data_IF_047222566950
#
_entry.id   IF_047222566950
#
_cell.length_a   1.000
_cell.length_b   1.000
_cell.length_c   1.000
_cell.angle_alpha   90.00
_cell.angle_beta   90.00
_cell.angle_gamma   90.00
#
_symmetry.space_group_name_H-M   'P 1'
#
loop_
_entity.id
_entity.type
_entity.pdbx_description
1 polymer ?
#
# COMPACT_ATOMS: atom_id res chain seq x y z
N UNK A 1 -0.45 5.13 7.37
CA UNK A 1 0.74 5.42 6.34
C UNK A 1 0.50 6.49 5.60
N UNK A 2 1.87 7.15 4.92
CA UNK A 2 2.37 7.76 3.98
C UNK A 2 3.77 8.06 3.48
N UNK A 3 3.68 7.67 1.88
CA UNK A 3 4.80 7.70 1.22
C UNK A 3 5.01 8.46 0.10
N UNK A 4 5.80 9.48 0.06
CA UNK A 4 5.45 10.56 -0.66
C UNK A 4 3.98 11.43 -0.82
N UNK A 5 3.75 11.47 -1.92
CA UNK A 5 2.20 12.55 -1.74
C UNK A 5 0.94 11.51 -1.38
N UNK A 6 0.85 10.30 -1.23
CA UNK A 6 0.52 9.59 -1.22
C UNK A 6 -0.17 9.33 0.57
N UNK A 7 -1.43 8.88 0.36
CA UNK A 7 -1.53 8.82 1.91
C UNK A 7 -2.80 7.41 1.89
N UNK A 8 -2.37 6.55 2.57
CA UNK A 8 -2.99 4.76 3.09
C UNK A 8 -3.73 4.49 4.46
N UNK A 9 -4.87 4.61 4.53
CA UNK A 9 -5.40 4.27 6.05
C UNK A 9 -5.64 2.80 5.67
N UNK A 10 -5.29 2.55 6.88
CA UNK A 10 -5.23 0.81 6.74
C UNK A 10 -4.25 0.01 7.94
N UNK A 11 -4.75 -1.08 7.63
CA UNK A 11 -4.13 -2.32 8.69
C UNK A 11 -2.81 -2.96 8.28
N UNK A 12 -1.65 -2.51 8.87
CA UNK A 12 -0.48 -3.47 8.25
C UNK A 12 -0.26 -4.40 9.68
N UNK A 13 0.65 -5.94 9.50
CA UNK A 13 0.75 -6.72 9.79
C UNK A 13 2.50 -6.77 10.11
N UNK A 14 2.87 -6.49 11.02
CA UNK A 14 4.68 -6.50 11.36
C UNK A 14 4.89 -8.14 12.05
N UNK A 15 5.51 -8.41 10.52
CA UNK A 15 6.11 -9.72 10.79
C UNK A 15 7.36 -9.84 10.88
N UNK A 16 8.49 -11.37 10.86
CA UNK A 16 9.40 -11.47 11.17
C UNK A 16 10.21 -10.92 10.09
N UNK A 17 9.72 -10.58 8.46
CA UNK A 17 10.21 -10.27 7.47
C UNK A 17 9.66 -8.88 7.31
N UNK A 18 9.01 -7.96 7.89
CA UNK A 18 8.49 -6.71 7.84
C UNK A 18 7.44 -5.95 7.88
N UNK A 19 6.56 -5.42 7.32
CA UNK A 19 5.62 -4.74 6.89
C UNK A 19 4.84 -5.45 6.30
N UNK A 20 3.49 -5.52 6.16
CA UNK A 20 2.42 -6.10 4.83
C UNK A 20 1.19 -5.89 5.64
N UNK A 21 0.40 -5.94 4.62
CA UNK A 21 -1.24 -5.43 4.75
C UNK A 21 -1.89 -4.54 3.86
N UNK A 22 -2.75 -4.51 3.96
CA UNK A 22 -4.13 -3.51 3.05
C UNK A 22 -3.35 -1.96 3.20
N UNK A 23 -3.25 -1.64 4.36
CA UNK A 23 -2.33 -0.54 4.47
C UNK A 23 -1.09 0.22 4.09
N UNK A 24 -0.51 -1.03 3.31
CA UNK A 24 0.93 -0.84 2.81
C UNK A 24 0.39 -0.49 1.17
N UNK A 25 0.30 -1.61 0.85
CA UNK A 25 -0.06 -2.32 -1.04
C UNK A 25 -0.19 -0.97 -1.74
N UNK A 26 -1.21 -0.28 -1.16
CA UNK A 26 -1.15 1.15 -2.28
C UNK A 26 -0.65 1.88 -1.83
N UNK A 27 0.69 2.48 -1.40
CA UNK A 27 1.86 2.85 -1.14
C UNK A 27 3.24 2.08 -1.94
N UNK A 28 2.98 0.39 -2.53
CA UNK A 28 3.77 0.03 -3.45
C UNK A 28 4.58 0.69 -4.90
N UNK A 29 3.71 1.78 -5.31
CA UNK A 29 4.49 2.16 -6.39
C UNK A 29 5.58 3.30 -5.83
N UNK A 30 4.89 3.83 -4.90
CA UNK A 30 6.04 5.17 -4.34
C UNK A 30 7.34 4.76 -3.39
N UNK A 31 7.06 3.19 -2.84
CA UNK A 31 8.20 2.47 -2.09
C UNK A 31 9.10 1.75 -3.10
N UNK A 32 8.55 1.53 -4.16
CA UNK A 32 9.51 1.23 -5.23
C UNK A 32 10.15 1.80 -5.69
N UNK A 33 9.82 3.19 -5.75
CA UNK A 33 10.35 4.59 -6.32
C UNK A 33 11.59 4.92 -5.59
N UNK A 34 11.63 4.46 -3.86
CA UNK A 34 12.66 4.97 -2.54
C UNK A 34 12.31 5.98 -1.76
N UNK A 35 10.42 6.41 -2.02
CA UNK A 35 10.02 8.07 -1.58
C UNK A 35 9.77 7.36 0.38
N UNK A 36 10.08 7.94 0.96
CA UNK A 36 9.87 7.18 2.52
C UNK A 36 8.51 7.42 3.00
N UNK A 37 9.09 5.73 3.89
CA UNK A 37 7.39 5.75 4.39
C UNK A 37 7.50 6.40 5.74
N UNK A 38 6.59 6.83 6.73
CA UNK A 38 6.11 7.79 7.28
C UNK A 38 4.68 6.48 7.96
N UNK A 39 4.92 6.72 9.33
CA UNK A 39 3.14 5.76 9.84
C UNK A 39 2.99 6.80 10.85
N UNK A 40 1.72 7.50 10.84
CA UNK A 40 1.04 7.61 11.99
C UNK A 40 0.16 7.14 12.69
N UNK A 41 1.11 7.04 14.12
CA UNK A 41 -0.02 6.34 15.00
C UNK A 41 -1.33 5.94 15.86
N UNK A 42 -1.58 7.48 15.58
CA UNK A 42 -3.07 7.61 16.32
C UNK A 42 -3.68 8.75 15.21
N UNK A 43 -3.94 8.38 13.86
CA UNK A 43 -4.51 8.53 12.84
C UNK A 43 -6.23 9.71 13.49
N UNK A 44 -6.72 9.26 14.76
CA UNK A 44 -8.26 9.70 15.00
C UNK A 44 -7.91 11.35 15.54
N UNK A 45 -6.60 11.36 16.22
CA UNK A 45 -6.33 12.49 17.32
C UNK A 45 -5.02 13.51 16.42
N UNK A 46 -5.62 14.78 16.83
CA UNK A 46 -4.59 15.98 16.53
C UNK A 46 -3.46 15.91 16.74
N UNK A 47 -2.34 16.38 16.19
CA UNK A 47 -1.01 16.71 16.70
C UNK A 47 -1.01 18.00 18.37
N UNK A 48 -1.93 18.54 18.65
CA UNK A 48 -2.43 19.72 19.74
C UNK A 48 -2.91 18.20 21.03
N UNK A 49 -3.78 17.28 20.48
CA UNK A 49 -4.60 16.80 21.47
C UNK A 49 -3.62 15.14 21.57
N UNK A 50 -2.35 15.39 21.42
CA UNK A 50 -1.46 13.88 21.48
C UNK A 50 -0.91 14.96 22.92
N UNK A 51 -0.58 16.22 21.94
CA UNK A 51 0.96 16.87 23.04
C UNK A 51 -0.32 17.36 24.19
N UNK A 52 -1.13 17.43 24.61
CA UNK A 52 -1.85 17.66 25.90
C UNK A 52 -2.11 16.66 26.50
N UNK A 53 -2.21 15.16 25.56
CA UNK A 53 -2.42 14.25 26.59
C UNK A 53 -1.31 13.57 27.28
N UNK A 54 -0.42 13.82 26.61
CA UNK A 54 1.06 13.32 26.86
C UNK A 54 1.61 14.45 28.30
N UNK A 55 1.56 15.49 27.76
CA UNK A 55 2.12 16.27 28.24
C UNK A 55 1.32 16.78 30.30
N UNK A 56 0.31 15.75 30.84
CA UNK A 56 0.05 14.93 31.63
C UNK A 56 0.76 14.71 32.76
N UNK A 57 0.85 15.09 33.78
CA UNK A 57 1.70 14.08 34.83
C UNK A 57 2.16 12.54 34.87
N UNK A 58 3.06 12.24 34.60
CA UNK A 58 3.65 10.49 34.14
C UNK A 58 3.39 9.95 35.94
N UNK A 59 3.89 10.76 36.56
CA UNK A 59 4.14 10.15 37.96
C UNK A 59 5.72 9.41 37.94
N UNK A 60 5.30 7.82 38.35
CA UNK A 60 6.32 7.23 38.49
C UNK A 60 6.23 5.82 37.42
N UNK A 61 5.21 6.13 36.64
CA UNK A 61 5.19 5.61 35.09
C UNK A 61 6.54 5.26 34.16
N UNK A 62 6.46 4.44 33.14
CA UNK A 62 7.53 4.54 32.47
C UNK A 62 6.67 4.94 31.29
N UNK A 63 7.63 5.77 30.21
CA UNK A 63 7.03 6.16 29.14
C UNK A 63 6.32 5.29 28.12
N UNK A 64 6.85 4.19 28.19
CA UNK A 64 5.66 3.55 27.25
C UNK A 64 3.97 2.99 28.15
N UNK A 65 4.69 2.71 29.26
CA UNK A 65 3.40 2.66 30.11
C UNK A 65 2.23 4.22 30.01
N UNK A 66 3.23 5.17 30.08
CA UNK A 66 2.49 6.40 30.17
C UNK A 66 1.70 6.40 28.44
N UNK A 67 2.43 6.34 27.42
CA UNK A 67 1.57 6.56 26.29
C UNK A 67 0.89 5.71 25.67
N UNK A 68 1.38 4.08 26.56
CA UNK A 68 -0.15 3.53 26.38
C UNK A 68 -1.25 3.86 26.89
N UNK A 69 -1.60 4.15 28.20
CA UNK A 69 -2.47 4.67 28.76
C UNK A 69 -3.01 6.13 28.17
N UNK A 70 -2.19 7.02 27.67
CA UNK A 70 -3.13 8.30 27.08
C UNK A 70 -2.94 8.41 26.27
N UNK A 71 -2.72 7.74 25.08
CA UNK A 71 -2.93 7.43 23.60
C UNK A 71 -3.59 5.81 23.36
N UNK A 72 -3.78 5.13 23.99
CA UNK A 72 -4.05 3.91 23.58
C UNK A 72 -3.30 3.28 22.62
N UNK A 73 -2.15 3.43 22.73
CA UNK A 73 -0.79 2.49 21.47
C UNK A 73 -0.97 1.14 22.34
N UNK A 74 -1.14 0.56 20.94
CA UNK A 74 -0.74 -1.21 21.34
C UNK A 74 1.06 -1.48 21.67
N UNK A 75 1.00 -2.97 22.08
CA UNK A 75 2.54 -2.90 22.00
C UNK A 75 3.48 -3.15 20.67
N UNK A 76 2.76 -2.72 19.32
CA UNK A 76 3.38 -2.83 18.58
C UNK A 76 3.56 -1.63 18.53
N UNK A 77 2.64 -0.64 18.63
CA UNK A 77 3.21 0.80 17.86
C UNK A 77 3.90 1.20 19.01
N UNK A 78 3.85 0.52 20.27
CA UNK A 78 5.11 1.46 21.03
C UNK A 78 6.11 0.67 20.90
N UNK A 79 6.71 -0.52 20.04
CA UNK A 79 8.01 -1.00 19.64
C UNK A 79 8.32 -0.35 18.47
N UNK A 80 7.47 -0.20 17.69
CA UNK A 80 7.78 0.40 16.23
C UNK A 80 8.60 1.71 16.99
N UNK A 81 7.35 2.91 18.06
CA UNK A 81 7.75 3.83 18.21
C UNK A 81 9.23 3.97 19.02
N UNK A 82 9.18 2.94 19.97
CA UNK A 82 10.73 2.82 20.20
C UNK A 82 12.15 2.65 19.54
N UNK A 83 11.69 1.99 18.37
CA UNK A 83 12.69 1.75 17.48
C UNK A 83 13.11 2.49 16.48
N UNK A 84 11.81 2.73 15.88
CA UNK A 84 12.32 3.90 14.95
C UNK A 84 12.27 5.59 15.02
N UNK A 85 11.99 6.03 16.31
CA UNK A 85 11.11 6.97 17.06
C UNK A 85 12.56 7.40 17.91
N UNK A 86 13.61 6.65 18.02
CA UNK A 86 14.14 7.66 18.70
C UNK A 86 15.98 8.18 18.21
N UNK A 87 16.52 9.36 18.70
CA UNK A 87 15.83 9.75 20.64
C UNK A 87 14.40 10.24 20.61
N UNK A 88 14.03 10.08 21.63
CA UNK A 88 12.76 10.32 21.61
C UNK A 88 12.27 11.75 22.16
N UNK A 89 11.86 12.54 21.82
CA UNK A 89 11.79 14.29 22.68
C UNK A 89 11.48 14.02 23.72
N UNK A 90 11.43 14.90 24.86
CA UNK A 90 11.06 15.21 26.02
C UNK A 90 10.10 16.03 25.84
N UNK A 91 10.32 17.34 24.93
CA UNK A 91 8.88 18.18 25.21
C UNK A 91 7.86 17.55 24.09
N UNK A 92 6.21 17.62 24.99
CA UNK A 92 5.35 17.01 24.45
C UNK A 92 5.22 17.19 23.08
N UNK A 93 4.66 18.17 22.37
CA UNK A 93 4.63 18.65 20.86
C UNK A 93 5.37 18.41 20.10
N UNK A 94 7.01 18.05 20.31
CA UNK A 94 7.75 17.34 19.19
C UNK A 94 7.61 15.60 19.12
N UNK A 95 7.45 15.44 20.39
CA UNK A 95 6.90 13.71 20.57
C UNK A 95 5.49 13.74 19.83
N UNK A 96 4.70 14.53 20.00
CA UNK A 96 3.07 14.21 19.07
C UNK A 96 3.59 14.33 17.68
N UNK A 97 4.34 15.14 17.11
CA UNK A 97 5.19 15.21 15.79
C UNK A 97 5.63 13.97 15.35
N UNK A 98 6.15 13.28 15.99
CA UNK A 98 7.16 11.90 16.02
C UNK A 98 5.74 10.76 15.77
N UNK A 99 5.10 11.01 16.78
CA UNK A 99 4.13 9.68 16.89
C UNK A 99 3.04 9.88 15.59
N UNK A 100 2.90 11.28 15.12
CA UNK A 100 2.08 11.75 13.86
C UNK A 100 2.52 11.28 12.31
N UNK A 101 4.10 11.17 12.62
CA UNK A 101 5.19 11.03 11.40
C UNK A 101 6.09 10.43 11.47
N UNK A 102 6.23 9.44 12.12
CA UNK A 102 7.15 8.24 12.67
C UNK A 102 7.64 7.70 11.27
N UNK A 103 8.79 8.62 11.11
CA UNK A 103 9.47 7.44 9.87
C UNK A 103 9.96 6.15 9.99
N UNK A 104 9.30 5.21 9.39
CA UNK A 104 9.85 3.56 9.03
C UNK A 104 11.05 3.32 8.48
N UNK A 105 12.43 2.77 8.56
CA UNK A 105 13.16 2.91 7.90
C UNK A 105 12.95 1.34 7.29
N UNK A 106 12.93 1.06 5.94
CA UNK A 106 12.97 0.04 4.84
C UNK A 106 14.23 -0.25 4.02
N UNK A 107 14.40 -1.45 3.62
CA UNK A 107 15.19 -2.06 2.61
C UNK A 107 15.49 -2.41 1.22
N UNK A 108 13.61 -1.90 1.18
CA UNK A 108 13.26 -2.49 -0.21
C UNK A 108 11.57 -3.42 -0.39
N UNK A 109 11.04 -3.64 -1.54
CA UNK A 109 10.40 -4.77 -0.96
C UNK A 109 10.67 -5.91 -0.91
N UNK A 110 9.92 -7.24 -0.67
CA UNK A 110 10.44 -8.41 -0.96
C UNK A 110 10.43 -8.99 -2.31
N UNK A 111 11.07 -9.77 -2.01
CA UNK A 111 11.43 -10.82 -3.53
C UNK A 111 10.28 -11.29 -4.15
N UNK A 112 9.98 -10.40 -5.71
CA UNK A 112 8.92 -11.04 -6.30
C UNK A 112 8.35 -12.54 -6.64
N UNK A 113 8.98 -13.27 -5.77
CA UNK A 113 8.30 -15.05 -5.53
C UNK A 113 6.96 -14.73 -4.39
N UNK A 114 7.49 -13.63 -3.57
CA UNK A 114 6.34 -13.82 -2.66
C UNK A 114 5.43 -12.41 -2.73
N UNK A 115 5.30 -11.84 -3.68
CA UNK A 115 4.53 -11.03 -4.33
C UNK A 115 3.15 -11.44 -4.38
N UNK A 116 1.94 -10.82 -4.12
CA UNK A 116 0.53 -11.29 -4.31
C UNK A 116 -0.01 -10.13 -5.53
N UNK A 117 0.61 -9.46 -5.82
CA UNK A 117 0.41 -8.65 -7.37
C UNK A 117 1.77 -8.03 -8.08
N UNK A 118 1.94 -8.08 -9.28
CA UNK A 118 2.83 -7.14 -9.56
C UNK A 118 2.70 -6.17 -10.76
N UNK A 119 4.09 -5.19 -10.69
CA UNK A 119 3.51 -4.19 -11.53
C UNK A 119 4.54 -4.71 -13.00
N UNK A 120 4.13 -3.69 -14.15
CA UNK A 120 4.90 -4.31 -15.26
C UNK A 120 4.33 -5.00 -16.45
N UNK A 121 4.42 -5.40 -17.46
CA UNK A 121 3.67 -6.48 -17.92
C UNK A 121 3.75 -5.96 -20.00
N UNK A 122 2.98 -6.39 -20.64
CA UNK A 122 2.60 -5.93 -21.89
C UNK A 122 1.86 -4.40 -21.70
N UNK A 123 2.98 -3.44 -22.77
CA UNK A 123 2.39 -2.16 -22.76
C UNK A 123 0.90 -1.98 -23.49
N UNK A 124 0.06 -1.08 -23.13
CA UNK A 124 -0.67 -0.78 -23.95
C UNK A 124 -0.38 -0.62 -25.27
N UNK A 125 0.70 0.48 -25.52
CA UNK A 125 1.01 0.68 -26.67
C UNK A 125 1.74 -0.45 -27.74
N UNK A 126 1.90 -1.71 -27.58
CA UNK A 126 2.14 -2.81 -28.11
C UNK A 126 0.97 -3.41 -28.49
N UNK A 127 -0.30 -3.04 -27.87
CA UNK A 127 -2.02 -3.62 -27.90
C UNK A 127 -2.73 -2.34 -29.47
N UNK A 128 -3.22 -3.49 -29.77
CA UNK A 128 -4.41 -2.54 -30.67
C UNK A 128 -6.03 -2.00 -29.46
N UNK A 129 -6.81 -1.96 -30.27
CA UNK A 129 -7.92 -1.46 -29.68
C UNK A 129 -8.63 -2.97 -29.13
N UNK A 130 -8.10 -4.18 -29.41
CA UNK A 130 -8.86 -5.22 -29.06
C UNK A 130 -7.93 -5.96 -28.52
N UNK A 131 -7.19 -5.62 -27.76
CA UNK A 131 -5.64 -5.91 -26.97
C UNK A 131 -5.32 -7.26 -27.91
N UNK A 132 -4.71 -6.99 -28.83
CA UNK A 132 -4.20 -8.12 -29.60
C UNK A 132 -2.64 -7.10 -30.03
N UNK A 133 -1.50 -8.40 -29.47
CA UNK A 133 -0.18 -7.84 -30.10
C UNK A 133 0.04 -7.15 -31.29
N UNK A 134 0.66 -5.90 -31.77
CA UNK A 134 0.79 -5.24 -33.29
C UNK A 134 1.65 -6.07 -33.77
N UNK A 135 2.66 -6.73 -33.12
CA UNK A 135 3.89 -7.16 -33.84
C UNK A 135 3.42 -8.60 -34.06
N UNK A 136 2.30 -9.38 -33.39
CA UNK A 136 2.28 -10.64 -33.26
C UNK A 136 0.80 -11.38 -33.59
N UNK A 137 0.09 -11.10 -34.56
CA UNK A 137 -0.77 -11.29 -35.21
C UNK A 137 -1.70 -12.56 -34.20
N UNK A 138 -2.96 -12.58 -34.02
CA UNK A 138 -3.80 -13.58 -33.55
C UNK A 138 -3.20 -13.82 -31.98
N UNK A 139 -1.88 -13.16 -31.58
CA UNK A 139 -1.78 -12.98 -29.80
C UNK A 139 -2.45 -11.96 -28.84
N UNK A 140 -3.74 -12.24 -27.73
CA UNK A 140 -4.35 -11.30 -27.40
C UNK A 140 -3.71 -11.39 -26.07
N UNK A 141 -3.72 -10.07 -24.95
CA UNK A 141 -3.31 -10.05 -23.70
C UNK A 141 -4.34 -9.83 -23.21
N UNK A 142 -4.48 -10.02 -21.40
CA UNK A 142 -5.43 -9.77 -21.22
C UNK A 142 -5.27 -9.86 -19.29
N UNK A 143 -5.99 -9.35 -18.62
CA UNK A 143 -5.35 -9.20 -17.17
C UNK A 143 -4.19 -8.54 -16.27
N UNK A 144 -3.80 -9.43 -15.54
CA UNK A 144 -2.22 -8.89 -14.70
C UNK A 144 -1.37 -8.80 -15.51
N UNK A 145 -1.57 -9.82 -17.19
CA UNK A 145 -0.06 -9.51 -17.90
C UNK A 145 -0.06 -7.92 -18.45
N UNK A 146 -1.09 -7.20 -18.69
CA UNK A 146 -0.70 -5.96 -18.95
C UNK A 146 -0.08 -5.01 -18.40
N UNK A 147 0.32 -4.21 -18.96
CA UNK A 147 1.28 -3.16 -17.96
C UNK A 147 0.26 -2.23 -16.73
N UNK A 148 -0.14 -2.41 -16.03
CA UNK A 148 -0.70 -1.45 -15.45
C UNK A 148 -0.91 -2.15 -13.65
N UNK A 149 -1.02 -1.08 -12.92
CA UNK A 149 -1.25 -1.20 -11.39
C UNK A 149 -2.62 -0.91 -10.74
N UNK A 150 -3.10 -1.77 -9.88
CA UNK A 150 -4.08 -1.38 -9.61
C UNK A 150 -4.20 -2.01 -7.53
N UNK A 151 -4.78 -1.38 -6.60
CA UNK A 151 -5.24 -2.11 -5.50
C UNK A 151 -5.56 -3.20 -5.94
N UNK A 152 -4.98 -4.37 -4.99
CA UNK A 152 -5.64 -5.77 -4.92
C UNK A 152 -6.82 -5.91 -4.35
N UNK A 153 -7.71 -7.19 -5.06
CA UNK A 153 -8.68 -7.16 -4.06
C UNK A 153 -10.08 -7.15 -5.22
N UNK A 154 -11.38 -6.92 -5.20
CA UNK A 154 -12.23 -6.41 -6.57
C UNK A 154 -12.15 -5.73 -7.12
N UNK A 155 -11.25 -4.37 -6.72
CA UNK A 155 -11.11 -3.56 -8.64
C UNK A 155 -10.37 -4.73 -9.30
N UNK A 156 -8.93 -5.30 -8.60
CA UNK A 156 -8.23 -5.68 -9.48
C UNK A 156 -8.40 -6.96 -10.27
N UNK A 157 -9.33 -7.98 -9.60
CA UNK A 157 -10.15 -8.96 -10.38
C UNK A 157 -11.19 -8.36 -11.25
N UNK A 158 -12.00 -7.44 -11.15
CA UNK A 158 -13.45 -6.75 -12.35
C UNK A 158 -12.41 -6.57 -13.23
N UNK A 159 -11.38 -5.54 -13.31
CA UNK A 159 -10.40 -5.15 -14.32
C UNK A 159 -10.08 -6.25 -15.27
N UNK A 160 -9.28 -7.82 -14.45
CA UNK A 160 -9.18 -8.53 -15.33
C UNK A 160 -10.21 -9.37 -16.14
N UNK A 161 -11.35 -9.66 -15.60
CA UNK A 161 -12.87 -10.02 -16.13
C UNK A 161 -12.97 -9.25 -17.19
N UNK A 162 -12.68 -7.81 -16.91
CA UNK A 162 -13.24 -6.49 -18.22
C UNK A 162 -12.28 -7.03 -19.46
N UNK A 163 -11.17 -6.94 -19.06
CA UNK A 163 -9.93 -6.95 -20.38
C UNK A 163 -10.00 -8.45 -20.83
N UNK A 164 -10.05 -9.35 -20.02
CA UNK A 164 -10.57 -10.65 -20.63
C UNK A 164 -11.40 -10.69 -21.73
N UNK A 165 -12.61 -10.48 -20.97
CA UNK A 165 -14.12 -10.71 -22.22
C UNK A 165 -13.39 -9.71 -23.15
N UNK A 166 -13.27 -8.17 -22.92
CA UNK A 166 -12.79 -7.39 -24.41
C UNK A 166 -11.53 -7.80 -25.33
N UNK A 167 -10.96 -8.77 -24.92
CA UNK A 167 -9.56 -9.52 -25.39
C UNK A 167 -10.56 -11.02 -26.11
N UNK A 168 -11.19 -11.62 -25.80
CA UNK A 168 -12.08 -12.67 -26.17
C UNK A 168 -12.81 -12.39 -27.00
N UNK A 169 -13.74 -11.69 -26.75
CA UNK A 169 -14.68 -11.14 -28.03
C UNK A 169 -13.78 -10.37 -28.71
N UNK A 170 -12.60 -9.61 -29.23
CA UNK A 170 -11.53 -9.27 -30.04
C UNK A 170 -11.18 -10.41 -31.11
N UNK A 171 -10.92 -11.48 -30.08
CA UNK A 171 -10.19 -13.26 -31.04
C UNK A 171 -11.32 -14.01 -31.73
N UNK A 172 -12.55 -13.70 -30.97
CA UNK A 172 -13.81 -14.42 -31.55
C UNK A 172 -14.24 -13.53 -32.91
N UNK A 173 -13.97 -12.28 -33.13
CA UNK A 173 -13.72 -11.29 -34.26
C UNK A 173 -12.91 -11.59 -35.62
N UNK A 174 -11.72 -11.52 -34.75
CA UNK A 174 -10.53 -12.14 -35.62
C UNK A 174 -10.69 -13.46 -36.19
N UNK A 175 -11.37 -14.62 -35.38
CA UNK A 175 -11.80 -15.88 -36.05
C UNK A 175 -12.92 -16.08 -37.07
N UNK A 176 -13.27 -15.12 -37.60
CA UNK A 176 -14.75 -14.95 -37.96
C UNK A 176 -15.67 -15.21 -37.32
N UNK A 177 -16.07 -15.37 -36.13
CA UNK A 177 -17.29 -15.32 -35.13
C UNK A 177 -17.85 -14.28 -34.48
N UNK A 178 -18.82 -13.94 -34.78
CA UNK A 178 -19.80 -12.72 -34.26
C UNK A 178 -19.66 -13.34 -32.68
N UNK A 179 -19.29 -12.58 -31.54
CA UNK A 179 -19.56 -12.66 -30.40
C UNK A 179 -21.35 -12.02 -29.90
N UNK A 180 -21.92 -11.88 -30.30
CA UNK A 180 -23.58 -11.42 -30.39
C UNK A 180 -24.44 -12.95 -30.80
N UNK A 181 -23.54 -14.03 -31.20
CA UNK A 181 -24.08 -14.95 -31.40
C UNK A 181 -24.49 -16.54 -30.43
N UNK A 182 -24.00 -16.19 -29.15
CA UNK A 182 -24.18 -16.83 -28.02
C UNK A 182 -24.67 -16.37 -26.89
N UNK A 183 -25.97 -16.20 -26.94
CA UNK A 183 -26.39 -16.17 -25.45
C UNK A 183 -26.47 -17.37 -24.71
#
# INVERSE_FOLDING_TARGET
>A
FQASKQISRGEAILSATGLEGGGLYALSPALRQGASLTVDLCPDLTQDDIAQRIDRPRGKASWSNHLRKKLRLDKVQLALLAECGRPLPDQPAKLAAVIKALRLPYSGLRPLDEAISVAGGVPFAALDQGLMLQTMPSVFCAGEMLDWEAPTGGYLLTACFATGRWAGRAAARYCGHDPQDTE
#
